data_IF_832768990585
#
_entry.id   IF_832768990585
#
_cell.length_a   1.000
_cell.length_b   1.000
_cell.length_c   1.000
_cell.angle_alpha   90.00
_cell.angle_beta   90.00
_cell.angle_gamma   90.00
#
_symmetry.space_group_name_H-M   'P 1'
#
loop_
_entity.id
_entity.type
_entity.pdbx_description
1 polymer ?
#
# COMPACT_ATOMS: atom_id res chain seq x y z
N UNK A 1 -5.63 -27.69 -10.78
CA UNK A 1 -6.09 -28.35 -9.48
C UNK A 1 -5.57 -28.20 -8.41
N UNK A 2 -5.80 -27.39 -7.28
CA UNK A 2 -5.50 -27.81 -6.16
C UNK A 2 -6.09 -28.55 -5.24
N UNK A 3 -5.84 -30.12 -5.29
CA UNK A 3 -6.11 -30.74 -4.21
C UNK A 3 -5.62 -31.15 -3.21
N UNK A 4 -7.07 -30.33 -2.15
CA UNK A 4 -6.08 -29.98 -0.75
C UNK A 4 -6.29 -31.63 -0.04
N UNK A 5 -6.44 -32.97 -0.91
CA UNK A 5 -6.89 -34.35 -0.31
C UNK A 5 -5.11 -34.44 0.13
N UNK A 6 -3.89 -33.95 -0.35
CA UNK A 6 -2.69 -34.15 0.11
C UNK A 6 -1.91 -33.16 0.50
N UNK A 7 -2.67 -32.28 1.31
CA UNK A 7 -1.92 -30.78 1.71
C UNK A 7 -1.60 -31.28 3.28
N UNK A 8 -0.40 -31.15 3.66
CA UNK A 8 -0.04 -31.64 5.05
C UNK A 8 -0.08 -30.08 5.64
N UNK A 9 -1.38 -30.05 6.43
CA UNK A 9 -1.80 -29.18 7.36
C UNK A 9 -1.01 -29.20 8.71
N UNK A 10 0.32 -28.00 8.48
CA UNK A 10 1.02 -27.88 10.02
C UNK A 10 0.70 -26.43 10.50
N UNK A 11 0.60 -26.53 12.07
CA UNK A 11 0.24 -25.41 12.95
C UNK A 11 -1.21 -24.39 11.83
N UNK A 12 -1.78 -25.31 11.57
CA UNK A 12 -3.43 -24.76 10.84
C UNK A 12 -3.00 -23.92 9.87
N UNK A 13 -1.84 -23.87 9.16
CA UNK A 13 -1.67 -23.46 7.73
C UNK A 13 -1.47 -24.52 6.43
N UNK A 14 -2.47 -24.69 5.52
CA UNK A 14 -2.21 -25.01 4.18
C UNK A 14 -0.78 -24.20 3.71
N UNK A 15 0.43 -25.66 3.55
CA UNK A 15 1.46 -24.90 2.61
C UNK A 15 1.42 -24.81 1.38
N UNK A 16 1.50 -24.06 0.57
CA UNK A 16 1.31 -23.53 -0.67
C UNK A 16 0.08 -22.71 -0.53
N UNK A 17 -0.82 -22.47 0.00
CA UNK A 17 -2.00 -21.66 -0.26
C UNK A 17 -1.76 -20.64 0.53
N UNK A 18 -2.11 -19.09 0.60
CA UNK A 18 -1.82 -18.10 1.46
C UNK A 18 -3.13 -17.23 0.96
N UNK A 19 -4.30 -16.28 2.22
CA UNK A 19 -4.38 -15.17 1.00
C UNK A 19 -3.18 -13.91 1.39
N UNK A 20 -3.31 -13.45 0.31
CA UNK A 20 -2.65 -12.20 0.52
C UNK A 20 -3.36 -11.10 1.26
N UNK A 21 -3.49 -10.41 2.16
CA UNK A 21 -3.69 -9.23 2.86
C UNK A 21 -2.94 -7.78 2.76
N UNK A 22 -2.82 -7.17 2.00
CA UNK A 22 -2.52 -5.45 2.10
C UNK A 22 -3.40 -4.73 3.32
N UNK A 23 -2.46 -3.64 3.77
CA UNK A 23 -2.79 -3.43 5.50
C UNK A 23 -2.16 -1.90 4.63
N UNK A 24 -2.52 -0.88 4.45
CA UNK A 24 -2.46 0.40 4.51
C UNK A 24 -2.49 1.34 6.12
N UNK A 25 -1.96 1.43 6.72
CA UNK A 25 -1.96 2.33 7.70
C UNK A 25 -2.16 3.80 7.67
N UNK A 26 -3.13 3.97 8.06
CA UNK A 26 -3.33 6.16 8.12
C UNK A 26 -2.74 6.59 8.89
N UNK A 27 -1.62 7.77 8.63
CA UNK A 27 -1.06 8.39 9.67
C UNK A 27 -1.36 9.83 9.85
N UNK A 28 -1.74 10.11 10.48
CA UNK A 28 -2.07 11.51 10.73
C UNK A 28 -1.09 12.51 10.81
N UNK A 29 -0.83 13.77 10.08
CA UNK A 29 -0.26 14.62 9.81
C UNK A 29 0.03 16.28 10.42
N UNK A 30 -1.16 16.02 11.69
CA UNK A 30 -1.32 17.44 12.14
C UNK A 30 -1.81 18.40 11.86
N UNK A 31 -2.71 19.37 11.89
CA UNK A 31 -3.58 20.93 11.40
C UNK A 31 -2.75 21.65 10.19
N UNK A 32 -1.64 22.14 10.80
CA UNK A 32 -0.79 22.71 9.68
C UNK A 32 -0.45 22.37 8.74
N UNK A 33 -1.02 23.08 7.45
CA UNK A 33 -0.43 22.25 6.20
C UNK A 33 0.68 22.17 5.73
N UNK A 34 1.54 22.96 6.12
CA UNK A 34 2.73 23.67 5.62
C UNK A 34 4.02 22.26 6.19
N UNK A 35 3.66 22.38 7.96
CA UNK A 35 4.29 21.59 8.70
C UNK A 35 3.77 19.79 8.35
N UNK A 36 2.33 19.74 7.94
CA UNK A 36 2.48 18.45 7.20
C UNK A 36 2.88 17.90 5.73
N UNK A 37 2.77 18.48 4.42
CA UNK A 37 3.64 18.66 3.83
C UNK A 37 5.04 18.39 3.98
N UNK A 38 5.68 18.91 4.83
CA UNK A 38 7.30 19.00 4.88
C UNK A 38 7.43 17.50 5.86
N UNK A 39 6.76 17.64 6.66
CA UNK A 39 6.53 16.20 7.66
C UNK A 39 6.69 15.00 6.14
N UNK A 40 5.32 14.91 5.58
CA UNK A 40 5.07 13.72 4.53
C UNK A 40 6.45 13.67 3.08
N UNK A 41 6.82 14.73 2.90
CA UNK A 41 8.31 14.94 1.96
C UNK A 41 9.22 14.15 2.47
N UNK A 42 9.66 14.21 3.99
CA UNK A 42 10.62 13.72 4.84
C UNK A 42 10.47 12.48 4.95
N UNK A 43 8.96 11.85 4.93
CA UNK A 43 8.94 10.52 4.59
C UNK A 43 9.24 9.78 4.12
N UNK A 44 8.94 10.23 2.56
CA UNK A 44 8.89 9.92 1.79
C UNK A 44 10.44 10.52 1.04
N UNK A 45 10.97 11.13 1.38
CA UNK A 45 12.57 11.00 0.87
C UNK A 45 13.91 9.44 1.83
N UNK A 46 13.19 9.23 3.14
CA UNK A 46 13.56 8.42 4.00
C UNK A 46 13.12 6.96 2.93
N UNK A 47 11.56 6.92 2.71
CA UNK A 47 11.17 5.48 2.39
C UNK A 47 12.04 5.64 0.62
N UNK A 48 12.51 6.26 0.09
CA UNK A 48 12.89 6.87 -1.06
C UNK A 48 14.35 5.96 -1.42
N UNK A 49 15.32 6.54 0.04
CA UNK A 49 16.60 6.16 -0.07
C UNK A 49 16.12 4.66 0.99
N UNK A 50 15.32 4.09 1.95
CA UNK A 50 15.46 2.69 2.41
C UNK A 50 14.99 1.88 1.00
N UNK A 51 14.51 2.21 -0.15
CA UNK A 51 13.81 1.39 -1.49
C UNK A 51 15.03 1.53 -2.25
N UNK A 52 15.94 2.85 -2.33
CA UNK A 52 17.09 2.18 -2.59
C UNK A 52 18.13 0.90 -2.24
N UNK A 53 18.30 1.25 -1.19
CA UNK A 53 19.04 0.19 -0.20
C UNK A 53 18.53 -1.34 -0.68
N UNK A 54 17.51 -1.23 -0.86
CA UNK A 54 16.48 -2.70 -1.14
C UNK A 54 16.77 -3.01 -2.75
N UNK A 55 16.45 -2.19 -3.50
CA UNK A 55 16.70 -2.47 -5.08
C UNK A 55 17.76 -3.18 -5.47
N UNK A 56 16.79 -4.20 -6.46
CA UNK A 56 17.09 -5.58 -7.33
C UNK A 56 17.92 -4.67 -8.90
N UNK A 57 17.20 -4.27 -9.14
CA UNK A 57 16.69 -3.72 -10.90
C UNK A 57 18.15 -2.91 -11.13
N UNK A 58 18.56 -3.79 -12.32
CA UNK A 58 19.42 -3.18 -13.29
C UNK A 58 18.97 -2.22 -14.25
N UNK A 59 19.69 -0.97 -14.82
CA UNK A 59 19.56 0.57 -15.35
C UNK A 59 19.89 -0.60 -16.51
N UNK A 60 18.98 0.01 -17.37
CA UNK A 60 19.07 0.33 -18.60
C UNK A 60 20.75 0.33 -19.72
N UNK A 61 21.44 1.96 -19.16
CA UNK A 61 22.52 2.25 -19.59
C UNK A 61 23.70 2.02 -18.46
N UNK A 62 24.79 1.86 -18.72
CA UNK A 62 25.63 0.57 -17.70
C UNK A 62 26.26 1.76 -17.07
N UNK A 63 26.36 2.86 -17.39
CA UNK A 63 27.23 4.17 -16.73
C UNK A 63 26.07 4.03 -15.26
N UNK A 64 24.94 4.70 -15.90
CA UNK A 64 24.10 4.78 -14.71
C UNK A 64 24.47 3.70 -14.01
N UNK A 65 24.15 2.51 -14.47
CA UNK A 65 23.88 1.27 -13.33
C UNK A 65 25.03 0.98 -12.63
N UNK A 66 26.52 1.53 -12.61
CA UNK A 66 27.72 1.79 -12.38
C UNK A 66 27.61 2.45 -11.27
N UNK A 67 27.22 3.75 -11.44
CA UNK A 67 27.20 5.02 -10.66
C UNK A 67 25.91 4.69 -9.38
N UNK A 68 24.62 4.20 -9.77
CA UNK A 68 23.67 3.68 -8.93
C UNK A 68 23.97 2.49 -8.45
N UNK A 69 25.27 1.72 -8.58
CA UNK A 69 25.30 0.72 -7.56
C UNK A 69 26.20 0.99 -6.74
N UNK A 70 27.45 1.99 -7.12
CA UNK A 70 28.28 3.55 -6.30
C UNK A 70 27.65 3.76 -5.01
N UNK A 71 26.37 4.42 -5.42
CA UNK A 71 25.17 5.43 -4.30
C UNK A 71 24.69 4.62 -3.63
N UNK A 72 24.42 3.28 -4.10
CA UNK A 72 23.55 2.26 -3.51
C UNK A 72 24.50 1.52 -2.42
N UNK A 73 26.26 1.32 -2.56
CA UNK A 73 26.94 0.82 -1.43
C UNK A 73 27.31 1.85 -0.82
N UNK A 74 27.30 2.91 -0.83
CA UNK A 74 27.28 4.30 0.48
C UNK A 74 26.02 4.15 0.93
N UNK A 75 24.72 4.03 0.10
CA UNK A 75 23.57 3.77 1.20
C UNK A 75 23.91 2.59 1.87
N UNK A 76 24.15 1.17 1.90
CA UNK A 76 24.13 0.14 2.68
C UNK A 76 24.91 0.32 3.87
N UNK A 77 26.08 1.34 3.84
CA UNK A 77 26.46 1.64 5.36
C UNK A 77 25.38 1.71 6.28
N UNK A 78 24.75 2.86 5.56
CA UNK A 78 23.66 3.16 6.57
C UNK A 78 22.50 1.57 7.05
N UNK A 79 22.46 1.53 8.49
CA UNK A 79 21.46 0.24 8.91
C UNK A 79 20.22 0.76 8.65
N UNK A 80 19.36 -0.38 7.96
CA UNK A 80 18.07 -0.59 8.04
C UNK A 80 17.44 0.15 8.92
N UNK A 81 17.41 -0.66 10.43
CA UNK A 81 16.62 -0.08 11.45
C UNK A 81 16.90 1.49 11.51
N UNK A 82 17.71 2.02 10.86
CA UNK A 82 17.76 3.97 11.11
C UNK A 82 16.73 4.36 10.42
N UNK A 83 16.60 3.58 9.45
CA UNK A 83 15.22 4.43 8.02
C UNK A 83 14.17 4.08 9.01
N UNK A 84 13.98 2.88 9.69
CA UNK A 84 12.55 2.49 10.13
C UNK A 84 12.60 3.17 11.29
N UNK A 85 13.17 3.39 12.20
CA UNK A 85 13.20 4.86 13.05
C UNK A 85 13.23 5.96 12.81
N UNK A 86 13.70 6.30 11.64
CA UNK A 86 13.38 7.98 11.27
C UNK A 86 11.96 7.86 11.11
N UNK A 87 11.45 6.98 9.89
CA UNK A 87 9.97 7.09 9.78
C UNK A 87 9.15 6.89 11.11
N UNK A 88 9.23 5.89 11.96
CA UNK A 88 8.80 5.57 13.49
C UNK A 88 8.76 6.89 13.69
N UNK A 89 9.68 7.73 13.87
CA UNK A 89 10.05 9.08 14.91
C UNK A 89 9.00 10.02 13.90
N UNK A 90 8.88 9.91 12.82
CA UNK A 90 7.77 10.80 11.89
C UNK A 90 6.79 10.49 11.55
N UNK A 91 5.94 9.57 11.65
CA UNK A 91 5.06 8.71 12.73
C UNK A 91 4.32 9.40 13.76
N UNK A 92 2.60 10.02 13.39
CA UNK A 92 1.69 10.46 14.44
C UNK A 92 1.33 9.49 15.58
N UNK A 93 1.87 10.53 17.26
CA UNK A 93 1.12 9.53 17.91
C UNK A 93 -0.33 10.53 18.37
N UNK A 94 -0.91 11.06 17.10
CA UNK A 94 -2.25 11.78 17.41
C UNK A 94 -2.82 10.90 16.75
N UNK A 95 -4.36 10.69 16.94
CA UNK A 95 -5.39 10.34 16.30
C UNK A 95 -5.98 10.34 15.05
N UNK A 96 -6.45 10.04 13.79
CA UNK A 96 -6.26 10.38 13.09
C UNK A 96 -8.03 10.81 12.89
N UNK A 97 -8.48 10.42 13.86
CA UNK A 97 -10.16 11.40 14.14
C UNK A 97 -10.01 13.11 14.66
N UNK A 98 -8.49 13.22 14.88
CA UNK A 98 -8.33 14.87 14.77
C UNK A 98 -8.25 15.50 13.54
N UNK A 99 -9.32 17.11 13.50
CA UNK A 99 -9.03 17.15 12.56
C UNK A 99 -7.44 17.70 12.12
N UNK A 100 -7.04 17.82 10.81
CA UNK A 100 -5.63 18.30 10.12
C UNK A 100 -5.64 17.35 8.77
N UNK A 101 -4.72 16.87 8.55
CA UNK A 101 -4.13 16.33 7.32
C UNK A 101 -3.94 14.36 7.86
N UNK A 102 -4.18 13.92 6.71
CA UNK A 102 -3.72 12.34 7.11
C UNK A 102 -3.30 11.89 5.29
N UNK A 103 -1.80 10.52 5.63
CA UNK A 103 -1.97 10.07 4.81
C UNK A 103 -1.41 8.75 5.00
N UNK A 104 -1.40 7.89 3.94
CA UNK A 104 -1.29 6.19 4.12
C UNK A 104 0.47 6.06 3.45
N UNK A 105 1.20 5.94 4.21
CA UNK A 105 2.98 5.86 3.90
C UNK A 105 3.16 4.93 2.62
N UNK A 106 2.38 3.94 3.09
CA UNK A 106 2.65 2.69 2.36
C UNK A 106 2.22 2.59 0.64
N UNK A 107 1.32 3.59 0.24
CA UNK A 107 0.79 3.62 -0.87
C UNK A 107 1.85 3.83 -2.00
N UNK A 108 1.28 3.17 -3.21
CA UNK A 108 1.93 3.77 -4.72
C UNK A 108 1.55 4.86 -4.67
N UNK A 109 0.26 5.14 -4.80
CA UNK A 109 -0.56 7.03 -4.77
C UNK A 109 -0.15 7.87 -4.42
N UNK A 110 0.61 8.17 -3.59
CA UNK A 110 2.14 8.90 -2.69
C UNK A 110 1.13 10.33 -2.32
N UNK A 111 1.59 11.36 -3.52
CA UNK A 111 0.93 12.39 -3.50
C UNK A 111 -0.62 12.76 -3.59
N UNK A 112 -1.33 11.95 -3.91
CA UNK A 112 -3.02 11.77 -3.97
C UNK A 112 -3.30 11.25 -2.95
N UNK A 113 -2.22 10.50 -1.62
CA UNK A 113 -2.98 10.36 -0.46
C UNK A 113 -2.76 11.11 0.76
N UNK A 114 -1.94 12.51 -0.16
CA UNK A 114 -2.11 13.35 1.24
C UNK A 114 -3.53 14.04 1.28
N UNK A 115 -4.47 13.84 2.42
CA UNK A 115 -5.92 14.03 2.12
C UNK A 115 -6.14 14.87 3.54
N UNK A 116 -7.41 15.08 3.63
CA UNK A 116 -7.87 15.84 5.10
C UNK A 116 -8.24 14.46 5.78
N UNK A 117 -8.58 14.52 7.47
CA UNK A 117 -8.14 13.71 7.92
C UNK A 117 -9.72 12.84 8.16
N UNK A 118 -10.49 13.89 7.56
CA UNK A 118 -11.73 14.29 7.85
C UNK A 118 -12.29 12.79 6.93
N UNK A 119 -11.78 12.65 5.75
CA UNK A 119 -12.20 11.23 5.04
C UNK A 119 -12.10 10.25 5.47
N UNK A 120 -11.30 10.10 6.72
CA UNK A 120 -11.09 8.73 7.50
C UNK A 120 -12.33 8.73 8.57
N UNK A 121 -12.89 9.58 9.17
CA UNK A 121 -13.42 9.65 10.69
C UNK A 121 -15.06 8.95 10.41
N UNK A 122 -15.48 8.97 9.25
CA UNK A 122 -16.84 7.67 9.13
C UNK A 122 -16.78 7.06 8.28
N UNK A 123 -17.46 5.53 9.03
CA UNK A 123 -17.62 4.42 7.56
C UNK A 123 -19.07 4.14 7.43
N UNK A 124 -19.26 3.41 6.14
CA UNK A 124 -20.30 3.07 5.86
C UNK A 124 -20.28 1.43 5.73
N UNK A 125 -21.19 0.81 5.87
CA UNK A 125 -21.67 -0.50 5.02
C UNK A 125 -21.64 -0.53 3.51
N UNK A 126 -21.15 -1.13 2.63
CA UNK A 126 -21.44 -1.15 1.23
C UNK A 126 -21.51 -3.29 1.20
N UNK A 127 -22.25 -3.16 0.19
CA UNK A 127 -22.57 -4.71 -0.17
C UNK A 127 -21.45 -5.00 -1.41
N UNK A 128 -20.99 -6.01 -1.20
CA UNK A 128 -20.33 -6.97 -1.87
C UNK A 128 -20.16 -8.07 -2.05
N UNK A 129 -20.74 -8.82 -3.11
CA UNK A 129 -21.28 -10.01 -3.39
C UNK A 129 -22.65 -10.34 -2.52
N UNK A 130 -22.41 -11.54 -1.47
CA UNK A 130 -23.42 -11.51 -0.39
C UNK A 130 -23.57 -11.02 0.81
N UNK A 131 -22.50 -10.40 0.88
CA UNK A 131 -22.05 -9.63 1.78
C UNK A 131 -21.86 -8.09 2.30
N UNK A 132 -21.90 -7.73 3.54
CA UNK A 132 -21.56 -6.12 3.77
C UNK A 132 -20.29 -6.01 4.46
N UNK A 133 -19.50 -5.09 4.07
CA UNK A 133 -18.15 -4.76 4.20
C UNK A 133 -18.01 -2.90 4.36
N UNK A 134 -17.47 -2.96 5.81
CA UNK A 134 -17.24 -1.32 6.56
C UNK A 134 -15.89 -0.74 4.93
N UNK A 135 -16.74 0.28 4.51
CA UNK A 135 -15.91 0.94 3.65
C UNK A 135 -15.64 2.86 3.96
N UNK A 136 -14.77 3.63 3.83
CA UNK A 136 -14.92 5.00 4.23
C UNK A 136 -16.46 5.06 3.45
N UNK A 137 -17.00 6.22 4.24
CA UNK A 137 -18.56 6.72 3.89
C UNK A 137 -18.62 8.13 2.82
N UNK A 138 -17.32 8.20 2.80
CA UNK A 138 -17.31 9.28 1.23
C UNK A 138 -16.34 8.51 0.56
N UNK A 139 -16.24 7.06 0.06
CA UNK A 139 -15.63 6.83 -0.95
C UNK A 139 -15.73 6.79 -2.23
N UNK A 140 -16.72 7.89 -2.64
CA UNK A 140 -16.90 8.57 -3.66
C UNK A 140 -15.48 9.17 -4.04
N UNK A 141 -15.81 10.27 -3.14
CA UNK A 141 -14.47 11.28 -2.90
C UNK A 141 -13.36 10.80 -3.19
N UNK A 142 -12.61 9.53 -2.02
CA UNK A 142 -11.70 9.23 -2.26
C UNK A 142 -11.29 8.81 -3.69
N UNK A 143 -11.74 7.76 -4.04
CA UNK A 143 -12.00 6.96 -5.28
C UNK A 143 -11.82 7.88 -6.73
N UNK A 144 -12.53 8.77 -6.65
CA UNK A 144 -12.22 10.15 -7.81
C UNK A 144 -11.47 10.53 -7.59
N UNK A 145 -10.80 11.38 -6.38
CA UNK A 145 -9.13 11.89 -6.01
C UNK A 145 -8.37 10.96 -6.95
N UNK A 146 -8.27 9.57 -6.75
CA UNK A 146 -6.86 8.53 -6.50
C UNK A 146 -7.28 7.91 -8.70
N UNK A 147 -8.55 8.32 -9.09
CA UNK A 147 -8.69 7.35 -10.05
C UNK A 147 -9.14 8.36 -11.03
N UNK A 148 -9.87 9.31 -11.10
CA UNK A 148 -10.41 9.77 -11.83
C UNK A 148 -12.10 9.56 -11.60
N UNK A 149 -12.18 9.65 -13.20
CA UNK A 149 -13.59 8.84 -13.46
C UNK A 149 -13.52 7.30 -13.30
N UNK A 150 -13.55 6.76 -11.90
CA UNK A 150 -13.31 6.04 -11.74
C UNK A 150 -14.28 4.64 -11.93
N UNK A 151 -15.68 5.08 -12.42
CA UNK A 151 -16.96 4.30 -12.80
C UNK A 151 -16.78 4.09 -14.40
N UNK A 152 -15.94 4.75 -15.05
CA UNK A 152 -15.76 4.49 -16.72
C UNK A 152 -14.89 3.59 -16.88
N UNK A 153 -15.19 2.11 -17.50
CA UNK A 153 -14.43 1.60 -17.67
C UNK A 153 -13.45 1.68 -19.24
N UNK A 154 -12.06 1.48 -18.76
CA UNK A 154 -11.26 1.70 -19.63
C UNK A 154 -11.36 0.93 -20.81
N UNK A 155 -10.56 0.97 -22.12
CA UNK A 155 -11.16 0.22 -23.36
C UNK A 155 -10.45 -0.80 -23.32
N UNK A 156 -10.95 -2.10 -24.06
CA UNK A 156 -10.45 -3.26 -23.65
C UNK A 156 -8.81 -4.01 -23.45
N UNK A 157 -8.48 -2.91 -24.74
CA UNK A 157 -7.11 -3.39 -25.21
C UNK A 157 -5.66 -1.85 -23.99
N UNK A 158 -6.48 -1.35 -23.16
CA UNK A 158 -6.05 -0.56 -22.29
C UNK A 158 -6.41 -1.05 -20.87
N UNK A 159 -7.04 -2.22 -21.20
CA UNK A 159 -7.49 -3.13 -19.55
C UNK A 159 -5.93 -4.37 -19.29
N UNK A 160 -5.79 -3.92 -18.07
CA UNK A 160 -4.49 -4.84 -17.54
C UNK A 160 -4.96 -5.71 -16.87
N UNK A 161 -4.37 -7.04 -16.45
CA UNK A 161 -5.41 -8.20 -15.95
C UNK A 161 -3.69 -8.41 -14.74
N UNK A 162 -4.25 -7.99 -13.41
CA UNK A 162 -3.10 -8.80 -12.39
C UNK A 162 -3.94 -10.29 -12.33
N UNK A 163 -3.10 -11.28 -12.79
CA UNK A 163 -2.96 -12.71 -12.68
C UNK A 163 -2.36 -12.98 -11.51
N UNK A 164 -3.47 -13.27 -10.09
CA UNK A 164 -3.13 -13.33 -8.75
C UNK A 164 -3.78 -14.97 -9.31
N UNK A 165 -2.94 -15.95 -9.72
CA UNK A 165 -3.14 -17.11 -9.74
C UNK A 165 -3.35 -18.05 -8.12
N UNK A 166 -4.63 -17.69 -7.76
CA UNK A 166 -4.95 -18.42 -6.35
C UNK A 166 -6.43 -18.87 -6.91
N UNK A 167 -6.52 -20.00 -7.66
CA UNK A 167 -7.77 -20.95 -8.06
C UNK A 167 -8.56 -21.76 -7.43
N UNK A 168 -9.81 -21.58 -6.84
CA UNK A 168 -10.01 -22.17 -5.78
C UNK A 168 -11.51 -22.78 -6.77
N UNK A 169 -11.44 -23.90 -7.24
CA UNK A 169 -12.55 -24.83 -7.96
C UNK A 169 -13.71 -24.82 -7.12
N UNK A 170 -14.72 -24.23 -7.27
CA UNK A 170 -16.15 -24.10 -6.60
C UNK A 170 -17.09 -25.16 -6.78
N UNK A 171 -16.69 -26.24 -6.77
CA UNK A 171 -17.46 -27.80 -7.17
C UNK A 171 -17.46 -28.96 -6.22
N UNK A 172 -17.26 -28.26 -4.74
CA UNK A 172 -17.40 -29.44 -3.70
C UNK A 172 -18.23 -28.63 -2.52
N UNK A 173 -19.24 -27.91 -2.54
CA UNK A 173 -20.42 -28.03 -1.26
C UNK A 173 -21.52 -28.50 -2.17
N UNK A 174 -21.87 -29.68 -1.39
CA UNK A 174 -23.38 -30.14 -1.56
C UNK A 174 -24.06 -28.81 -1.25
N UNK A 175 -25.39 -28.66 -1.05
CA UNK A 175 -26.61 -27.90 -0.72
C UNK A 175 -26.78 -29.58 0.27
#
# INVERSE_FOLDING_TARGET
KLSLNDSVISNGRIKGVGINIDIFPIDSLGKEKGAAKLRFSLMKAINFFARIQRSRHDRANPIVNIAFRLFQKCLKLLPKKWFLSAIKGLCSTCSVNDDGYAVSIGSSYLAKEFTESSLYHDYTSCPFEDRQYKCIARYDDYLSMIYGDYMQLPKEQDRENHDNVGFIKEHLLPM
#
